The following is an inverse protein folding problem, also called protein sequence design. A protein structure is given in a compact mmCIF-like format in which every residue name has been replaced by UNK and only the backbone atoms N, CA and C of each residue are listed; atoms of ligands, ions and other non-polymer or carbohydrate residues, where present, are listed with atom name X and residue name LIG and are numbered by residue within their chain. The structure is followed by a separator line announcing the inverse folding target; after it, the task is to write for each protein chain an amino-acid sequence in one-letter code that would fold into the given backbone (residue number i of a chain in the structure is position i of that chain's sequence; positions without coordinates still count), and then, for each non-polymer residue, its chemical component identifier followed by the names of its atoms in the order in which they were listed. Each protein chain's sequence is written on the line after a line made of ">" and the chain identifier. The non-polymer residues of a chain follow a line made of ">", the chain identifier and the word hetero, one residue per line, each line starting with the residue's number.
data_IF_306480120739
#
_entry.id   IF_306480120739
#
_cell.length_a   1.000
_cell.length_b   1.000
_cell.length_c   1.000
_cell.angle_alpha   90.00
_cell.angle_beta   90.00
_cell.angle_gamma   90.00
#
_symmetry.space_group_name_H-M   'P 1'
#
loop_
_entity.id
_entity.type
_entity.pdbx_description
1 polymer ?
#
# COMPACT_ATOMS: atom_id res chain seq x y z
N UNK A 1 28.39 -2.97 8.12
CA UNK A 1 27.35 -1.94 7.44
C UNK A 1 26.64 -1.69 8.49
N UNK A 2 26.19 -0.58 7.99
CA UNK A 2 25.41 0.14 9.22
C UNK A 2 23.87 0.20 9.11
N UNK A 3 23.04 0.69 9.57
CA UNK A 3 21.33 0.41 9.68
C UNK A 3 20.98 1.48 10.63
N UNK A 4 20.12 1.89 10.29
CA UNK A 4 19.26 2.79 10.79
C UNK A 4 17.87 2.42 10.87
N UNK A 5 17.68 1.70 12.38
CA UNK A 5 16.00 1.10 12.70
C UNK A 5 14.94 2.35 12.76
N UNK A 6 13.87 2.54 12.08
CA UNK A 6 12.81 3.84 12.26
C UNK A 6 12.03 2.86 12.90
N UNK A 7 11.71 2.96 14.62
CA UNK A 7 10.97 2.26 15.21
C UNK A 7 9.24 2.88 15.33
N UNK A 8 7.54 2.77 14.78
CA UNK A 8 7.24 3.06 14.95
C UNK A 8 6.51 2.86 16.56
N UNK A 9 6.76 3.81 17.15
CA UNK A 9 5.97 3.22 18.60
C UNK A 9 4.87 3.14 18.83
N UNK A 10 4.00 3.51 18.25
CA UNK A 10 2.37 3.30 17.72
C UNK A 10 1.94 2.45 17.24
N UNK A 11 2.81 1.65 16.91
CA UNK A 11 2.27 0.35 16.24
C UNK A 11 2.47 -0.80 16.83
N UNK A 12 1.18 -1.48 16.67
CA UNK A 12 0.52 -2.14 17.56
C UNK A 12 1.17 -3.26 18.42
N UNK A 13 2.23 -3.91 17.06
CA UNK A 13 3.06 -5.17 17.34
C UNK A 13 4.53 -4.68 17.84
N UNK A 14 5.10 -3.59 18.20
CA UNK A 14 5.86 -2.81 18.79
C UNK A 14 5.39 -2.63 20.36
N UNK A 15 6.05 -4.01 20.95
CA UNK A 15 6.24 -4.36 22.50
C UNK A 15 7.28 -4.28 22.79
N UNK A 16 7.71 -3.89 23.80
CA UNK A 16 9.14 -4.06 24.71
C UNK A 16 10.41 -5.63 24.45
N UNK A 17 9.18 -6.72 24.53
CA UNK A 17 10.13 -7.64 24.17
C UNK A 17 10.15 -8.19 23.17
N UNK A 18 9.47 -7.34 22.02
CA UNK A 18 9.23 -8.20 20.61
C UNK A 18 10.64 -6.82 20.05
N UNK A 19 10.68 -5.36 20.39
CA UNK A 19 11.44 -4.78 20.17
C UNK A 19 12.87 -5.16 20.65
N UNK A 20 13.07 -5.38 21.76
CA UNK A 20 14.15 -6.24 22.32
C UNK A 20 14.85 -7.27 21.17
N UNK A 21 14.11 -8.50 20.86
CA UNK A 21 14.46 -9.59 20.37
C UNK A 21 14.79 -9.03 18.80
N UNK A 22 13.91 -7.79 17.80
CA UNK A 22 14.15 -7.49 16.55
C UNK A 22 15.62 -6.66 16.82
N UNK A 23 15.99 -6.01 17.71
CA UNK A 23 17.11 -5.10 18.33
C UNK A 23 18.42 -6.23 18.00
N UNK A 24 18.23 -6.96 18.56
CA UNK A 24 18.89 -8.20 18.83
C UNK A 24 19.32 -9.02 17.70
N UNK A 25 18.33 -9.18 17.01
CA UNK A 25 18.70 -10.02 15.67
C UNK A 25 18.92 -9.04 14.41
N UNK A 26 19.14 -7.79 14.34
CA UNK A 26 19.58 -7.14 13.80
C UNK A 26 21.16 -6.67 14.20
N UNK A 27 21.54 -6.40 15.71
CA UNK A 27 22.77 -6.24 15.78
C UNK A 27 23.68 -7.12 15.82
N UNK A 28 23.11 -8.47 15.40
CA UNK A 28 24.30 -9.50 15.30
C UNK A 28 24.29 -9.63 13.37
N UNK A 29 23.68 -8.86 12.80
CA UNK A 29 24.04 -8.58 11.08
C UNK A 29 24.40 -7.31 10.91
N UNK A 30 24.93 -6.25 11.78
CA UNK A 30 25.02 -4.83 11.34
C UNK A 30 25.11 -4.32 12.72
N UNK A 31 26.05 -3.08 12.37
CA UNK A 31 25.85 -2.16 13.34
C UNK A 31 24.69 -1.13 13.29
N UNK A 32 23.80 -0.84 14.70
CA UNK A 32 22.46 -0.52 14.27
C UNK A 32 22.11 0.72 14.91
N UNK A 33 22.07 1.81 14.75
CA UNK A 33 21.15 2.82 15.20
C UNK A 33 19.88 2.83 15.25
N UNK A 34 19.18 3.06 16.40
CA UNK A 34 17.39 2.66 16.82
C UNK A 34 17.46 4.42 16.67
N UNK A 35 16.21 4.82 16.14
CA UNK A 35 15.41 6.06 16.14
C UNK A 35 13.72 5.60 16.22
N UNK A 36 13.09 6.45 17.21
CA UNK A 36 11.35 6.36 17.05
C UNK A 36 10.86 7.63 16.50
N UNK A 37 10.03 7.03 16.03
CA UNK A 37 8.86 8.18 15.57
C UNK A 37 8.19 8.78 16.65
N UNK A 38 7.80 10.08 16.56
CA UNK A 38 7.15 11.14 17.36
C UNK A 38 5.67 11.47 17.41
N UNK A 39 5.73 11.66 15.87
CA UNK A 39 4.42 12.16 15.07
C UNK A 39 4.32 11.48 13.77
N UNK A 40 3.11 11.79 13.14
CA UNK A 40 3.01 11.15 11.91
C UNK A 40 3.78 12.46 10.68
N UNK A 41 4.69 11.41 9.66
CA UNK A 41 5.33 12.45 8.83
C UNK A 41 7.10 12.28 9.17
N UNK A 42 7.13 12.11 10.76
CA UNK A 42 8.50 11.75 11.35
C UNK A 42 8.83 11.07 10.93
N UNK A 43 8.94 9.38 10.55
CA UNK A 43 9.86 8.47 9.54
C UNK A 43 10.21 9.17 8.19
N UNK A 44 9.27 10.21 7.47
CA UNK A 44 10.28 10.23 6.29
C UNK A 44 11.53 11.51 6.69
N UNK A 45 10.92 12.05 7.56
CA UNK A 45 12.22 13.06 8.21
C UNK A 45 13.49 12.32 8.65
N UNK A 46 13.46 11.53 9.40
CA UNK A 46 14.35 10.40 9.46
C UNK A 46 14.68 9.65 8.65
N UNK A 47 14.14 9.09 7.54
CA UNK A 47 14.70 8.30 6.23
C UNK A 47 15.71 9.34 5.50
N UNK A 48 15.05 10.42 5.78
CA UNK A 48 15.86 11.87 4.60
C UNK A 48 17.49 12.13 5.20
N UNK A 49 16.85 12.00 6.50
CA UNK A 49 18.29 12.19 7.26
C UNK A 49 19.10 11.05 7.10
N UNK A 50 18.99 10.02 6.99
CA UNK A 50 19.55 8.74 7.00
C UNK A 50 21.04 8.78 6.60
N UNK A 51 22.07 8.26 7.37
CA UNK A 51 23.21 8.28 6.23
C UNK A 51 24.14 6.88 6.54
N UNK A 52 23.12 6.04 6.94
CA UNK A 52 23.66 4.76 6.98
C UNK A 52 23.35 4.07 5.85
N UNK A 53 24.13 3.14 5.59
CA UNK A 53 23.49 1.95 4.49
C UNK A 53 22.33 1.34 3.92
N UNK A 54 21.91 1.24 5.36
CA UNK A 54 19.94 1.10 4.75
C UNK A 54 19.53 1.73 6.24
N UNK A 55 18.01 1.62 5.64
CA UNK A 55 17.32 2.09 6.32
C UNK A 55 16.09 1.20 6.65
N UNK A 56 15.72 0.53 7.84
CA UNK A 56 14.67 -0.60 8.18
C UNK A 56 13.35 0.15 8.94
N UNK A 57 12.48 -0.35 8.68
CA UNK A 57 11.04 0.26 9.15
C UNK A 57 10.48 -1.03 9.81
N UNK A 58 10.55 -0.16 11.41
CA UNK A 58 9.33 -1.39 11.96
C UNK A 58 8.21 -0.85 12.68
N UNK A 59 7.45 -1.02 11.64
CA UNK A 59 5.74 -0.37 11.51
C UNK A 59 5.01 -1.42 10.82
N UNK A 60 3.83 -0.80 10.54
CA UNK A 60 3.01 -1.35 9.44
C UNK A 60 3.19 -0.62 7.94
N UNK A 61 2.65 0.01 7.02
CA UNK A 61 2.40 0.24 5.18
C UNK A 61 2.59 1.68 5.67
N UNK A 62 1.66 2.54 6.87
CA UNK A 62 1.81 4.05 6.42
C UNK A 62 3.50 4.35 6.68
N UNK A 63 4.06 3.51 7.85
CA UNK A 63 5.85 3.45 8.33
C UNK A 63 6.42 3.60 7.10
N UNK A 64 6.13 2.60 6.29
CA UNK A 64 7.19 1.82 4.86
C UNK A 64 6.62 3.29 3.57
N UNK A 65 5.46 3.41 3.81
CA UNK A 65 5.48 4.49 2.75
C UNK A 65 6.09 5.88 3.08
N UNK A 66 5.70 6.13 4.27
CA UNK A 66 7.49 7.76 5.23
C UNK A 66 8.29 6.98 4.75
N UNK A 67 8.70 6.21 5.21
CA UNK A 67 10.12 5.85 4.87
C UNK A 67 10.48 6.05 3.16
N UNK A 68 9.75 4.87 2.69
CA UNK A 68 10.30 5.64 0.96
C UNK A 68 9.82 6.55 0.52
N UNK A 69 9.34 7.67 0.99
CA UNK A 69 8.95 9.15 0.35
C UNK A 69 9.80 9.83 0.68
N UNK A 70 10.86 9.43 2.05
CA UNK A 70 11.96 10.00 3.04
C UNK A 70 13.57 9.81 2.06
N UNK A 71 13.43 8.41 1.70
CA UNK A 71 14.54 7.84 0.80
C UNK A 71 14.77 8.45 -0.20
N UNK A 72 16.02 8.97 -0.47
CA UNK A 72 16.92 8.97 -1.94
C UNK A 72 16.46 7.75 -2.78
N UNK A 73 16.64 7.83 -4.09
CA UNK A 73 16.21 7.05 -5.23
C UNK A 73 17.40 6.31 -4.92
N UNK A 74 16.86 4.62 -5.24
CA UNK A 74 17.83 3.59 -5.26
C UNK A 74 18.78 3.28 -3.55
N UNK A 75 17.81 4.10 -2.82
CA UNK A 75 18.37 3.60 -1.47
C UNK A 75 18.21 2.11 -1.08
N UNK A 76 18.60 1.55 0.03
CA UNK A 76 18.38 0.78 0.33
C UNK A 76 17.25 0.44 1.51
N UNK A 77 16.67 -0.04 1.61
CA UNK A 77 15.16 -0.62 2.68
C UNK A 77 14.87 -1.83 3.09
N UNK A 78 14.94 -2.02 4.23
CA UNK A 78 14.08 -2.90 4.85
C UNK A 78 12.72 -2.94 5.72
N UNK A 79 12.25 -3.89 5.63
CA UNK A 79 10.89 -3.57 6.43
C UNK A 79 10.30 -5.02 7.52
N UNK A 80 10.23 -4.52 8.41
CA UNK A 80 9.99 -5.42 9.88
C UNK A 80 8.43 -5.41 9.98
N UNK A 81 7.35 -6.37 9.79
CA UNK A 81 6.08 -5.41 10.00
C UNK A 81 5.14 -5.85 11.34
N UNK A 82 4.99 -4.82 12.02
CA UNK A 82 4.51 -4.77 13.33
C UNK A 82 3.00 -3.69 13.31
N UNK A 83 2.68 -3.89 12.35
CA UNK A 83 1.48 -3.44 11.57
C UNK A 83 0.04 -4.58 11.76
N UNK A 84 -1.13 -4.40 11.49
CA UNK A 84 -2.38 -5.12 11.41
C UNK A 84 -2.06 -6.18 9.89
N UNK A 85 -2.07 -5.00 9.01
CA UNK A 85 -2.32 -5.62 7.67
C UNK A 85 -0.54 -6.36 7.05
N UNK A 86 0.52 -4.95 7.20
CA UNK A 86 1.40 -5.03 6.64
C UNK A 86 1.86 -5.27 5.24
N UNK A 87 1.12 -5.27 4.66
CA UNK A 87 0.37 -5.69 3.03
C UNK A 87 2.12 -5.68 2.20
N UNK A 88 3.06 -4.80 2.30
CA UNK A 88 4.04 -4.15 1.43
C UNK A 88 5.33 -5.54 2.13
N UNK A 89 5.76 -5.54 3.43
CA UNK A 89 6.07 -6.43 3.68
C UNK A 89 5.89 -7.85 3.66
N UNK A 90 4.33 -8.63 3.51
CA UNK A 90 3.82 -9.96 3.07
C UNK A 90 4.26 -9.72 1.16
N UNK A 91 3.96 -8.78 0.32
CA UNK A 91 5.04 -8.67 -0.92
C UNK A 91 6.36 -8.92 -0.89
N UNK A 92 6.94 -8.74 -0.22
CA UNK A 92 8.39 -8.57 -0.14
C UNK A 92 8.93 -10.02 0.17
N UNK A 93 7.81 -11.02 0.92
CA UNK A 93 8.25 -12.41 0.88
C UNK A 93 8.13 -12.80 2.25
N UNK A 94 7.98 -11.50 3.75
CA UNK A 94 8.62 -11.53 5.20
C UNK A 94 6.90 -12.58 5.48
N UNK A 95 7.49 -13.00 6.43
CA UNK A 95 6.66 -13.76 7.65
C UNK A 95 5.84 -12.47 7.99
N UNK A 96 4.58 -12.73 9.06
CA UNK A 96 3.84 -11.36 9.43
C UNK A 96 4.39 -11.55 11.37
N UNK A 97 5.10 -11.25 11.39
CA UNK A 97 5.99 -11.83 12.90
C UNK A 97 7.44 -10.66 12.88
N UNK A 98 7.16 -10.01 13.76
CA UNK A 98 8.23 -9.04 13.65
C UNK A 98 9.94 -9.55 13.90
N UNK A 99 9.97 -10.57 15.25
CA UNK A 99 10.78 -11.13 15.84
C UNK A 99 11.16 -12.37 14.90
N UNK A 100 10.62 -12.69 14.10
CA UNK A 100 10.75 -14.05 12.48
C UNK A 100 11.20 -13.33 11.19
N UNK A 101 10.73 -11.81 11.28
CA UNK A 101 10.60 -11.48 10.52
C UNK A 101 12.36 -10.39 10.34
N UNK A 102 12.62 -10.28 11.50
CA UNK A 102 14.10 -9.78 11.67
C UNK A 102 15.46 -10.81 11.94
N UNK A 103 14.71 -11.68 11.97
CA UNK A 103 15.82 -12.73 11.75
C UNK A 103 15.71 -13.32 10.15
N UNK A 104 14.75 -12.76 9.42
CA UNK A 104 15.00 -13.31 8.28
C UNK A 104 15.27 -12.29 7.73
N UNK A 105 15.31 -11.00 7.73
CA UNK A 105 15.99 -9.47 7.63
C UNK A 105 17.52 -9.85 7.83
N UNK A 106 18.11 -9.96 9.23
CA UNK A 106 19.25 -10.21 9.21
C UNK A 106 19.97 -11.15 8.44
N UNK A 107 19.79 -12.57 8.28
CA UNK A 107 20.02 -13.07 6.99
C UNK A 107 20.39 -12.89 5.68
N UNK A 108 18.95 -12.17 5.30
CA UNK A 108 19.41 -11.68 4.49
C UNK A 108 20.35 -10.18 3.77
N UNK A 109 20.70 -9.47 5.03
CA UNK A 109 21.37 -8.69 5.58
C UNK A 109 23.05 -8.91 5.24
N UNK A 110 22.71 -10.20 5.58
CA UNK A 110 24.55 -10.77 5.62
C UNK A 110 25.01 -11.77 4.17
N UNK A 111 23.73 -12.52 3.82
CA UNK A 111 24.33 -12.80 2.23
C UNK A 111 23.97 -11.83 1.22
N UNK A 112 23.93 -10.02 1.62
CA UNK A 112 23.85 -9.48 0.42
C UNK A 112 22.07 -9.79 -0.15
N UNK A 113 21.14 -10.14 -0.47
CA UNK A 113 20.23 -10.33 -0.92
C UNK A 113 19.34 -8.89 -0.96
N UNK A 114 19.28 -8.78 -2.13
CA UNK A 114 18.24 -7.76 -2.07
C UNK A 114 18.04 -7.56 -4.18
N UNK A 115 16.76 -6.65 -4.18
CA UNK A 115 16.24 -6.43 -5.07
C UNK A 115 16.06 -4.88 -5.17
N UNK A 116 16.39 -4.91 -6.66
CA UNK A 116 15.19 -3.50 -7.20
C UNK A 116 14.09 -2.95 -7.28
N UNK A 117 13.58 -2.62 -6.90
CA UNK A 117 12.00 -2.45 -7.06
C UNK A 117 11.24 -0.95 -7.76
N UNK A 118 10.32 -1.01 -8.60
CA UNK A 118 9.83 0.45 -9.24
C UNK A 118 8.59 0.36 -8.02
N UNK A 119 8.12 1.76 -8.12
CA UNK A 119 6.81 2.27 -7.20
C UNK A 119 6.09 3.23 -7.58
N UNK A 120 4.68 3.36 -6.88
CA UNK A 120 4.01 4.25 -8.16
C UNK A 120 3.99 5.75 -7.52
N UNK A 121 3.79 6.51 -8.08
CA UNK A 121 3.43 7.79 -7.80
C UNK A 121 2.07 8.51 -8.09
N UNK A 122 1.90 8.94 -6.80
CA UNK A 122 0.51 9.55 -7.03
C UNK A 122 0.35 11.01 -6.83
N UNK A 123 0.24 12.45 -7.53
CA UNK A 123 0.45 13.84 -6.99
C UNK A 123 2.04 13.94 -6.47
N UNK A 124 3.19 13.31 -7.08
CA UNK A 124 4.59 13.56 -6.49
C UNK A 124 4.53 12.48 -4.82
N UNK A 125 3.57 11.81 -4.57
CA UNK A 125 3.68 11.11 -3.07
C UNK A 125 3.98 9.56 -4.03
N UNK A 126 5.19 8.95 -3.53
CA UNK A 126 5.31 7.59 -3.26
C UNK A 126 4.02 6.73 -2.71
N UNK A 127 3.43 5.77 -3.70
CA UNK A 127 2.96 4.65 -2.82
C UNK A 127 3.62 3.24 -3.08
N UNK A 128 3.90 2.45 -1.89
CA UNK A 128 4.30 0.85 -1.98
C UNK A 128 3.48 0.20 -2.44
N UNK A 129 1.90 -0.10 -2.43
CA UNK A 129 1.31 -1.38 -2.76
C UNK A 129 0.10 -0.41 -3.31
N UNK A 130 -1.05 0.20 -3.47
CA UNK A 130 -1.50 0.77 -3.87
C UNK A 130 -2.56 2.43 -3.72
N UNK A 131 -3.06 2.45 -4.46
CA UNK A 131 -3.86 3.87 -4.16
C UNK A 131 -5.39 3.81 -5.08
N UNK A 132 -6.21 4.77 -4.79
CA UNK A 132 -7.85 3.86 -5.13
C UNK A 132 -8.85 5.59 -4.95
N UNK A 133 -9.24 5.48 -5.97
CA UNK A 133 -10.45 6.70 -5.54
C UNK A 133 -11.59 6.03 -5.88
N UNK A 134 -12.60 6.74 -5.21
CA UNK A 134 -14.25 6.40 -5.04
C UNK A 134 -14.34 5.53 -3.59
N UNK A 135 -15.14 4.37 -4.02
CA UNK A 135 -15.67 3.67 -3.12
C UNK A 135 -14.95 2.89 -1.37
N UNK A 136 -13.29 3.30 -1.95
CA UNK A 136 -12.47 2.20 -1.21
C UNK A 136 -11.86 3.18 0.15
N UNK A 137 -11.35 4.72 -0.92
CA UNK A 137 -11.56 5.45 -0.47
C UNK A 137 -12.13 6.48 0.76
N UNK A 138 -13.50 6.30 0.41
CA UNK A 138 -14.76 6.89 1.10
C UNK A 138 -15.04 5.74 2.35
N UNK A 139 -14.45 4.81 2.49
CA UNK A 139 -15.17 4.19 3.63
C UNK A 139 -13.01 4.16 4.34
N UNK A 140 -12.43 3.97 3.90
CA UNK A 140 -10.99 4.85 4.51
C UNK A 140 -11.19 5.83 5.22
N UNK A 141 -11.63 6.86 4.36
CA UNK A 141 -12.08 8.28 5.09
C UNK A 141 -13.03 7.93 6.56
N UNK A 142 -14.05 7.41 6.29
CA UNK A 142 -14.72 7.11 7.72
C UNK A 142 -14.04 6.41 8.49
N UNK A 143 -13.14 5.28 8.01
CA UNK A 143 -12.85 4.83 9.32
C UNK A 143 -11.20 5.22 9.86
N UNK A 144 -10.58 6.10 9.08
CA UNK A 144 -10.04 6.90 9.80
C UNK A 144 -9.96 8.29 10.76
N UNK A 145 -11.53 8.74 10.22
CA UNK A 145 -12.21 9.48 11.20
C UNK A 145 -12.79 8.66 12.46
N UNK A 146 -13.21 7.73 12.24
CA UNK A 146 -13.55 6.68 13.88
C UNK A 146 -12.20 6.49 14.43
N UNK A 147 -11.53 6.03 14.05
CA UNK A 147 -10.03 5.96 14.75
C UNK A 147 -10.02 6.70 15.37
N UNK A 148 -9.53 8.09 15.49
CA UNK A 148 -9.40 9.31 16.27
C UNK A 148 -10.05 9.55 17.60
N UNK A 149 -11.44 8.74 17.49
CA UNK A 149 -12.73 8.81 18.63
C UNK A 149 -11.84 7.41 19.34
N UNK A 150 -11.19 6.92 18.97
CA UNK A 150 -11.16 5.32 20.05
C UNK A 150 -9.75 5.22 21.07
N UNK A 151 -9.74 4.77 21.84
CA UNK A 151 -9.05 4.77 22.96
C UNK A 151 -7.79 3.83 22.18
N UNK A 152 -6.27 4.30 22.11
CA UNK A 152 -4.85 3.86 22.02
C UNK A 152 -4.90 4.15 20.08
N UNK A 153 -5.85 4.88 19.39
CA UNK A 153 -6.01 5.18 18.31
C UNK A 153 -5.33 4.14 17.41
N UNK A 154 -6.36 2.46 17.56
CA UNK A 154 -6.27 1.76 17.19
C UNK A 154 -6.82 1.79 16.15
N UNK A 155 -6.33 0.80 14.77
CA UNK A 155 -6.94 1.07 13.31
C UNK A 155 -7.33 -0.21 13.47
N UNK A 156 -8.95 0.12 12.85
CA UNK A 156 -9.56 -1.11 12.48
C UNK A 156 -9.56 -2.10 11.47
N UNK A 157 -9.88 -3.11 11.95
CA UNK A 157 -9.34 -4.60 11.02
C UNK A 157 -10.46 -4.53 9.84
N UNK A 158 -10.29 -5.59 8.94
CA UNK A 158 -10.23 -5.52 7.42
C UNK A 158 -12.01 -5.46 7.81
N UNK A 159 -12.44 -6.53 8.01
CA UNK A 159 -14.03 -6.67 8.19
C UNK A 159 -14.62 -5.63 8.32
N UNK A 160 -14.03 -4.10 9.18
CA UNK A 160 -14.95 -2.79 9.81
C UNK A 160 -14.60 -1.66 8.36
N UNK A 161 -13.80 -2.55 7.55
CA UNK A 161 -13.51 -1.31 6.11
C UNK A 161 -14.32 -2.02 5.53
N UNK A 162 -14.58 -2.84 5.61
CA UNK A 162 -15.31 -3.64 4.02
C UNK A 162 -17.24 -3.37 5.11
N UNK A 163 -17.50 -3.54 6.22
CA UNK A 163 -18.77 -3.01 6.57
C UNK A 163 -19.00 -2.23 6.10
N UNK A 164 -18.02 -0.52 6.05
CA UNK A 164 -18.10 0.45 6.38
C UNK A 164 -18.45 0.61 4.70
N UNK A 165 -17.33 0.10 4.14
CA UNK A 165 -17.94 0.17 2.18
C UNK A 165 -19.24 0.02 1.85
N UNK A 166 -19.47 -1.65 2.59
CA UNK A 166 -21.22 -1.78 1.96
C UNK A 166 -22.08 -0.65 2.94
N UNK A 167 -21.79 0.30 3.60
CA UNK A 167 -22.81 1.04 4.18
C UNK A 167 -22.51 2.24 3.32
N UNK A 168 -21.42 2.79 2.86
CA UNK A 168 -21.22 3.60 1.83
C UNK A 168 -21.87 3.27 0.63
N UNK A 169 -21.96 2.12 0.16
CA UNK A 169 -22.62 1.37 -0.94
C UNK A 169 -24.17 1.57 -0.69
N UNK A 170 -24.68 1.55 0.18
CA UNK A 170 -26.24 1.18 0.81
C UNK A 170 -26.51 2.93 0.62
N UNK A 171 -25.81 3.63 1.35
CA UNK A 171 -25.91 5.12 0.94
C UNK A 171 -26.02 5.63 -0.26
N UNK A 172 -25.52 5.09 -0.99
CA UNK A 172 -25.74 4.96 -2.55
C UNK A 172 -26.81 4.76 -3.35
N UNK A 173 -27.19 3.80 -2.69
CA UNK A 173 -28.37 3.50 -3.10
C UNK A 173 -27.98 1.74 -4.19
N UNK A 174 -27.49 1.14 -3.53
CA UNK A 174 -26.18 0.62 -4.17
C UNK A 174 -26.08 0.58 -5.68
N UNK A 175 -25.67 1.41 -6.19
CA UNK A 175 -25.10 2.08 -7.23
C UNK A 175 -23.62 2.41 -7.36
N UNK A 176 -22.89 2.39 -7.94
CA UNK A 176 -21.54 2.90 -8.28
C UNK A 176 -21.93 4.09 -9.72
N UNK A 177 -21.99 4.89 -9.71
CA UNK A 177 -22.30 6.08 -11.12
C UNK A 177 -20.92 6.84 -11.18
N UNK A 178 -20.50 6.31 -12.86
CA UNK A 178 -19.40 7.13 -13.49
C UNK A 178 -18.93 8.31 -13.08
N UNK A 179 -17.90 8.75 -12.15
CA UNK A 179 -17.73 10.16 -11.82
C UNK A 179 -16.33 10.67 -12.19
N UNK A 180 -15.43 9.66 -12.88
CA UNK A 180 -14.15 10.07 -13.08
C UNK A 180 -13.85 9.43 -14.40
N UNK A 181 -13.00 10.21 -15.18
CA UNK A 181 -12.31 9.76 -16.60
C UNK A 181 -10.71 9.72 -16.41
N UNK A 182 -10.73 8.10 -16.23
CA UNK A 182 -8.88 7.81 -16.33
C UNK A 182 -8.54 8.53 -17.88
N UNK A 183 -7.20 8.39 -18.22
CA UNK A 183 -6.82 9.17 -19.28
C UNK A 183 -5.26 8.15 -19.30
N UNK A 184 -5.30 7.82 -20.02
CA UNK A 184 -3.71 6.93 -20.06
C UNK A 184 -2.63 7.31 -21.55
N UNK A 185 -1.86 6.91 -21.74
CA UNK A 185 -0.89 7.40 -22.67
C UNK A 185 -1.47 7.00 -24.46
N UNK A 186 -1.62 8.23 -25.09
CA UNK A 186 -2.46 7.93 -26.62
C UNK A 186 -3.22 8.36 -26.61
N UNK A 187 -4.18 9.20 -25.42
CA UNK A 187 -5.57 9.58 -24.95
C UNK A 187 -6.73 8.78 -25.03
N UNK A 188 -6.25 7.45 -24.68
CA UNK A 188 -7.72 6.45 -24.41
C UNK A 188 -7.91 6.76 -23.30
N UNK A 189 -9.13 7.13 -23.06
CA UNK A 189 -10.07 7.57 -21.99
C UNK A 189 -11.48 6.38 -21.32
N UNK A 190 -10.90 6.31 -20.70
CA UNK A 190 -12.45 5.06 -19.74
C UNK A 190 -13.32 5.94 -18.55
N UNK A 191 -14.31 6.18 -19.12
CA UNK A 191 -15.33 6.14 -17.67
C UNK A 191 -15.14 5.59 -16.83
N UNK A 192 -15.21 5.72 -15.45
CA UNK A 192 -15.33 5.12 -14.05
C UNK A 192 -16.05 5.46 -13.05
N UNK A 193 -16.52 4.65 -12.42
CA UNK A 193 -17.00 4.87 -11.04
C UNK A 193 -16.30 4.75 -9.85
N UNK A 194 -15.37 4.11 -9.63
CA UNK A 194 -14.78 3.46 -8.79
C UNK A 194 -12.96 3.08 -9.94
N UNK A 195 -12.06 3.09 -9.11
CA UNK A 195 -10.46 3.02 -9.35
C UNK A 195 -9.66 2.69 -8.11
N UNK A 196 -9.18 1.63 -8.42
CA UNK A 196 -7.77 1.13 -7.80
C UNK A 196 -6.78 0.93 -8.75
N UNK A 197 -5.83 1.61 -8.39
CA UNK A 197 -4.56 1.13 -9.05
C UNK A 197 -3.00 0.38 -7.94
N UNK A 198 -2.72 -0.36 -8.48
CA UNK A 198 -1.58 -1.29 -7.67
C UNK A 198 -0.87 -1.46 -8.59
N UNK A 199 0.38 -1.42 -7.72
CA UNK A 199 1.75 -1.54 -7.78
C UNK A 199 2.86 -3.21 -7.49
N UNK A 200 1.64 -3.88 -7.36
CA UNK A 200 2.18 -5.39 -6.91
C UNK A 200 0.86 -6.31 -6.67
N UNK A 201 0.89 -7.48 -7.38
CA UNK A 201 0.02 -8.44 -6.64
C UNK A 201 0.22 -9.55 -5.73
N UNK A 202 -0.70 -9.56 -4.32
CA UNK A 202 -2.39 -9.05 -4.37
C UNK A 202 -2.50 -7.93 -3.89
N UNK A 203 -3.23 -7.00 -4.48
CA UNK A 203 -3.86 -5.94 -4.47
C UNK A 203 -4.05 -5.15 -3.13
N UNK A 204 -4.52 -6.33 -2.30
CA UNK A 204 -4.44 -6.20 -0.20
C UNK A 204 -4.46 -7.51 -0.11
N UNK A 205 -4.56 -7.63 1.31
CA UNK A 205 -5.40 -9.25 2.10
C UNK A 205 -6.39 -8.51 3.18
N UNK A 206 -7.53 -9.80 3.09
CA UNK A 206 -8.06 -9.40 3.85
C UNK A 206 -8.35 -10.95 5.21
N UNK A 207 -7.22 -10.51 6.46
CA UNK A 207 -6.72 -11.10 7.24
C UNK A 207 -5.50 -11.68 6.25
N UNK A 208 -6.00 -13.54 6.18
CA UNK A 208 -5.22 -14.26 5.33
C UNK A 208 -5.49 -14.85 4.07
N UNK A 209 -6.72 -13.68 3.52
CA UNK A 209 -6.73 -13.77 2.24
C UNK A 209 -6.83 -12.76 1.29
N UNK A 210 -5.96 -13.48 0.18
CA UNK A 210 -5.56 -12.65 -0.83
C UNK A 210 -6.38 -11.86 -1.95
N UNK A 211 -6.62 -10.47 -2.01
CA UNK A 211 -7.85 -9.60 -2.27
C UNK A 211 -7.32 -9.83 -4.26
N UNK A 212 -7.20 -10.30 -5.14
CA UNK A 212 -6.68 -10.44 -6.55
C UNK A 212 -7.35 -9.38 -7.47
N UNK A 213 -7.40 -8.44 -6.85
CA UNK A 213 -7.55 -7.15 -8.12
C UNK A 213 -7.17 -7.32 -9.69
N UNK A 214 -5.85 -6.94 -9.19
CA UNK A 214 -4.77 -6.87 -10.00
C UNK A 214 -3.42 -7.62 -10.26
N UNK A 215 -4.21 -8.92 -10.86
CA UNK A 215 -3.37 -10.32 -10.86
C UNK A 215 -2.22 -10.14 -11.74
N UNK A 216 -1.87 -8.83 -12.58
CA UNK A 216 -0.35 -8.84 -13.37
C UNK A 216 0.60 -7.75 -12.65
N UNK A 217 0.05 -7.44 -11.40
CA UNK A 217 1.30 -6.44 -11.04
C UNK A 217 2.11 -6.81 -10.57
N UNK A 218 3.22 -6.32 -10.94
CA UNK A 218 4.50 -6.95 -10.13
C UNK A 218 5.20 -5.59 -10.09
N UNK A 219 6.63 -5.13 -9.15
CA UNK A 219 7.49 -4.28 -8.58
C UNK A 219 7.99 -3.72 -10.03
N UNK A 220 8.20 -4.90 -11.47
CA UNK A 220 8.82 -5.05 -12.16
C UNK A 220 8.46 -4.04 -14.07
N UNK A 221 7.53 -4.24 -13.88
CA UNK A 221 6.41 -3.14 -14.81
C UNK A 221 6.22 -1.58 -14.19
N UNK A 222 5.09 -1.30 -14.90
CA UNK A 222 4.35 -0.16 -14.52
C UNK A 222 3.15 -0.77 -13.35
N UNK A 223 2.24 0.53 -13.58
CA UNK A 223 0.95 0.03 -12.92
C UNK A 223 -0.14 -0.10 -13.75
N UNK A 224 -0.90 -1.05 -12.54
CA UNK A 224 -1.86 -1.84 -13.09
C UNK A 224 -3.40 -1.04 -12.86
N UNK A 225 -4.18 -0.89 -13.16
CA UNK A 225 -5.78 -0.13 -12.80
C UNK A 225 -6.56 -1.15 -13.43
N UNK A 226 -7.26 -0.94 -12.19
CA UNK A 226 -8.69 -2.05 -12.00
C UNK A 226 -9.71 -0.88 -12.04
N UNK A 227 -10.67 -1.03 -12.97
CA UNK A 227 -11.53 0.50 -12.19
C UNK A 227 -13.23 -0.38 -13.05
N UNK A 228 -14.21 0.33 -12.15
CA UNK A 228 -15.51 -0.24 -12.35
C UNK A 228 -16.28 0.76 -13.35
N UNK A 229 -17.22 0.35 -14.21
CA UNK A 229 -18.24 1.39 -14.89
C UNK A 229 -19.38 1.43 -13.91
N UNK A 230 -19.82 2.18 -14.85
CA UNK A 230 -21.47 2.17 -13.68
C UNK A 230 -21.97 0.80 -13.38
N UNK A 231 -22.59 0.68 -11.79
CA UNK A 231 -22.75 -1.13 -11.46
C UNK A 231 -24.24 -0.85 -10.49
N UNK A 232 -24.90 -1.22 -10.91
CA UNK A 232 -26.30 -1.11 -9.89
C UNK A 232 -26.83 -2.46 -9.54
N UNK A 233 -27.10 -2.10 -8.16
CA UNK A 233 -28.24 -3.78 -7.81
C UNK A 233 -27.02 -4.71 -7.92
N UNK A 234 -27.84 -5.96 -8.49
CA UNK A 234 -27.19 -7.39 -8.77
C UNK A 234 -26.10 -7.32 -9.17
N UNK A 235 -25.33 -6.26 -9.94
CA UNK A 235 -24.26 -6.58 -10.79
C UNK A 235 -23.24 -6.34 -9.62
N UNK A 236 -23.34 -5.61 -8.81
CA UNK A 236 -22.20 -5.25 -7.22
C UNK A 236 -21.53 -6.68 -6.95
N UNK A 237 -22.52 -7.67 -7.11
CA UNK A 237 -22.32 -8.88 -6.46
C UNK A 237 -20.97 -9.79 -6.99
N UNK A 238 -20.68 -8.85 -8.10
CA UNK A 238 -19.41 -9.60 -9.00
C UNK A 238 -18.36 -9.04 -8.80
N UNK A 239 -18.01 -7.49 -8.02
CA UNK A 239 -17.10 -7.18 -7.46
C UNK A 239 -16.04 -8.09 -6.06
N UNK A 240 -17.21 -8.84 -5.37
CA UNK A 240 -16.14 -9.08 -4.45
C UNK A 240 -15.71 -11.29 -5.10
N UNK A 241 -16.43 -11.74 -5.85
CA UNK A 241 -16.19 -12.59 -6.56
C UNK A 241 -15.10 -12.18 -7.59
N UNK A 242 -14.87 -11.02 -8.35
CA UNK A 242 -13.52 -10.81 -9.22
C UNK A 242 -12.72 -10.78 -7.94
N UNK A 243 -12.50 -10.06 -7.25
CA UNK A 243 -11.60 -9.36 -6.36
C UNK A 243 -10.94 -10.77 -5.36
N UNK A 244 -11.64 -11.85 -4.87
CA UNK A 244 -11.38 -12.71 -4.67
C UNK A 244 -10.80 -14.12 -4.62
N UNK A 245 -11.82 -14.68 -5.65
CA UNK A 245 -12.34 -16.17 -6.45
C UNK A 245 -11.67 -15.99 -7.84
N UNK A 246 -12.00 -14.81 -8.63
CA UNK A 246 -11.39 -15.24 -9.97
C UNK A 246 -11.29 -13.88 -11.08
N UNK A 247 -10.15 -13.63 -11.21
CA UNK A 247 -9.99 -12.42 -11.69
C UNK A 247 -10.00 -12.24 -13.25
N UNK A 248 -11.69 -12.62 -13.37
CA UNK A 248 -11.63 -12.64 -15.19
C UNK A 248 -11.48 -11.25 -15.59
N UNK A 249 -11.58 -9.87 -15.54
CA UNK A 249 -11.29 -9.04 -15.90
C UNK A 249 -9.98 -8.65 -16.13
N UNK A 250 -8.98 -8.87 -15.85
CA UNK A 250 -7.73 -9.30 -16.34
C UNK A 250 -7.37 -10.09 -17.33
N UNK A 251 -8.55 -11.18 -17.75
CA UNK A 251 -7.80 -11.81 -18.91
C UNK A 251 -8.95 -11.63 -20.30
N UNK A 252 -10.36 -11.17 -19.74
CA UNK A 252 -11.17 -11.43 -21.08
C UNK A 252 -12.31 -9.96 -20.96
N UNK A 253 -11.78 -9.29 -20.38
CA UNK A 253 -12.20 -8.07 -20.07
C UNK A 253 -13.60 -8.02 -19.90
N UNK A 254 -14.39 -6.97 -18.98
CA UNK A 254 -15.83 -7.26 -18.50
C UNK A 254 -16.67 -5.91 -18.94
N UNK A 255 -17.51 -6.34 -19.58
CA UNK A 255 -18.49 -4.59 -19.72
C UNK A 255 -18.68 -3.73 -18.31
N UNK A 256 -18.13 -4.44 -17.15
CA UNK A 256 -18.34 -3.44 -15.83
C UNK A 256 -17.22 -3.01 -15.37
N UNK A 257 -16.10 -3.99 -15.62
CA UNK A 257 -14.81 -3.95 -15.07
C UNK A 257 -13.54 -3.90 -16.09
N UNK A 258 -13.00 -2.79 -15.87
CA UNK A 258 -11.74 -2.73 -16.87
C UNK A 258 -10.34 -3.17 -16.08
N UNK A 259 -9.41 -3.56 -16.76
CA UNK A 259 -8.34 -3.56 -16.32
C UNK A 259 -7.03 -2.87 -17.46
N UNK A 260 -6.35 -2.08 -17.10
CA UNK A 260 -5.16 -1.75 -17.50
C UNK A 260 -3.86 -2.22 -17.28
N UNK A 261 -2.84 -2.68 -18.05
CA UNK A 261 -1.93 -3.27 -16.93
C UNK A 261 -0.63 -2.69 -17.78
N UNK A 262 0.28 -2.11 -16.95
CA UNK A 262 1.93 -1.88 -16.96
C UNK A 262 1.78 -0.30 -18.06
N UNK A 263 0.48 0.32 -16.71
CA UNK A 263 1.18 1.37 -16.95
C UNK A 263 2.03 2.99 -17.02
N UNK A 264 2.73 3.44 -17.37
CA UNK A 264 4.08 4.12 -16.79
C UNK A 264 3.71 5.29 -16.32
N UNK A 265 2.05 6.07 -17.19
CA UNK A 265 1.82 7.19 -16.66
C UNK A 265 0.44 7.60 -17.14
N UNK A 266 -0.46 7.96 -16.22
CA UNK A 266 -1.92 7.98 -16.87
C UNK A 266 -2.47 9.27 -16.01
N UNK A 267 -3.61 9.75 -16.15
CA UNK A 267 -4.26 11.10 -15.28
C UNK A 267 -5.52 10.72 -14.99
N UNK A 268 -5.90 11.10 -13.86
CA UNK A 268 -7.82 10.66 -13.43
C UNK A 268 -8.11 12.03 -13.29
N UNK A 269 -9.61 12.39 -13.41
CA UNK A 269 -10.37 13.87 -13.53
C UNK A 269 -11.63 13.41 -13.17
N UNK A 270 -11.99 13.97 -12.05
CA UNK A 270 -13.58 13.44 -11.76
C UNK A 270 -14.16 14.84 -11.83
N UNK A 271 -15.53 14.33 -12.18
CA UNK A 271 -16.16 15.54 -12.13
C UNK A 271 -16.60 16.38 -10.77
N UNK A 272 -16.72 15.56 -9.65
CA UNK A 272 -16.42 16.40 -8.27
C UNK A 272 -15.50 15.86 -6.98
N UNK A 273 -14.53 16.52 -6.47
CA UNK A 273 -13.97 16.38 -5.58
C UNK A 273 -14.41 14.53 -4.66
N UNK A 274 -13.67 14.02 -5.12
CA UNK A 274 -13.83 12.54 -4.94
C UNK A 274 -12.69 12.24 -3.89
N UNK A 275 -12.85 10.92 -3.03
CA UNK A 275 -12.34 10.46 -1.98
C UNK A 275 -11.57 9.78 -2.18
N UNK A 276 -9.83 10.23 -1.91
CA UNK A 276 -8.35 9.19 -2.91
C UNK A 276 -7.89 8.80 -1.30
N UNK A 277 -7.15 7.52 -1.66
CA UNK A 277 -6.26 6.88 -0.76
C UNK A 277 -5.13 6.43 -0.94
N UNK A 278 -4.02 6.47 -0.28
CA UNK A 278 -2.87 6.03 -0.88
C UNK A 278 -2.33 5.01 0.41
N UNK A 279 -1.63 3.79 -0.01
CA UNK A 279 -1.39 2.99 0.96
C UNK A 279 -2.73 2.24 2.06
N UNK A 280 -3.58 2.79 1.49
CA UNK A 280 -4.80 2.47 2.81
C UNK A 280 -5.27 3.59 3.53
N UNK A 281 -4.10 4.79 3.68
CA UNK A 281 -4.62 6.14 4.05
C UNK A 281 -4.85 6.80 3.21
N UNK A 282 -6.40 7.83 4.04
CA UNK A 282 -7.23 8.65 3.63
C UNK A 282 -6.04 9.65 3.48
N UNK A 283 -6.05 10.95 2.00
CA UNK A 283 -5.42 11.90 1.63
C UNK A 283 -6.04 12.97 1.42
N UNK A 284 -7.64 13.03 1.15
CA UNK A 284 -8.43 14.16 1.09
C UNK A 284 -8.85 13.48 -0.43
N UNK A 285 -9.98 14.88 -0.31
CA UNK A 285 -10.55 14.28 -1.83
C UNK A 285 -9.72 15.50 -2.68
N UNK A 286 -10.11 14.67 -4.61
CA UNK A 286 -8.94 15.15 -5.45
C UNK A 286 -10.31 15.43 -6.53
N UNK A 287 -9.92 16.67 -7.56
CA UNK A 287 -10.35 16.65 -8.55
C UNK A 287 -9.84 16.09 -10.03
N UNK A 288 -7.99 16.36 -9.82
CA UNK A 288 -7.87 15.54 -10.52
C UNK A 288 -6.23 14.67 -9.74
N UNK A 289 -6.01 13.75 -10.40
CA UNK A 289 -4.85 12.74 -10.06
C UNK A 289 -4.12 12.41 -10.72
N UNK A 290 -2.76 12.99 -10.51
CA UNK A 290 -1.50 12.39 -11.64
C UNK A 290 -0.77 11.35 -11.37
N UNK A 291 -1.35 10.08 -11.64
CA UNK A 291 -0.10 8.70 -11.76
C UNK A 291 0.78 8.72 -12.45
N UNK A 292 2.22 8.18 -11.71
CA UNK A 292 3.18 7.87 -12.61
C UNK A 292 3.87 6.49 -11.97
N UNK A 293 4.56 5.60 -12.81
CA UNK A 293 5.59 4.86 -12.41
C UNK A 293 6.57 4.88 -12.39
N UNK A 294 7.64 4.84 -11.38
CA UNK A 294 9.10 5.34 -10.58
C UNK A 294 10.04 3.99 -10.94
N UNK A 295 10.74 3.57 -12.20
CA UNK A 295 11.41 2.44 -11.67
C UNK A 295 12.44 2.32 -10.92
N UNK A 296 13.47 1.25 -10.36
CA UNK A 296 14.42 1.77 -9.68
C UNK A 296 13.91 2.44 -8.61
N UNK A 297 12.99 2.40 -8.11
CA UNK A 297 12.86 3.49 -7.08
C UNK A 297 13.38 3.56 -5.88
N UNK A 298 13.68 2.11 -5.35
CA UNK A 298 14.40 1.92 -4.10
C UNK A 298 15.07 0.61 -4.56
N UNK A 299 15.97 -0.32 -3.74
CA UNK A 299 16.37 -1.15 -3.35
C UNK A 299 15.43 -1.74 -1.97
N UNK A 300 15.67 -3.07 -2.21
CA UNK A 300 14.38 -3.82 -0.42
C UNK A 300 15.69 -4.71 -0.30
N UNK A 301 15.42 -5.09 0.90
CA UNK A 301 15.91 -6.30 1.54
C UNK A 301 15.09 -7.34 1.38
N UNK A 302 15.44 -8.80 0.98
CA UNK A 302 14.37 -9.75 0.72
C UNK A 302 15.12 -11.05 1.44
N UNK A 303 13.81 -11.60 2.30
CA UNK A 303 14.41 -13.14 2.65
C UNK A 303 14.97 -14.16 1.42
N UNK A 304 16.15 -14.81 1.85
CA UNK A 304 16.57 -15.34 1.07
C UNK A 304 15.24 -16.67 0.93
N UNK A 305 15.33 -17.18 -0.14
CA UNK A 305 14.39 -18.51 -0.64
C UNK A 305 15.32 -19.64 -0.74
#
# INVERSE_FOLDING_TARGET
>A
MRVRLIVNAAATGVRGPVLDAVIAALRDAAELEVVTTEYAGHATELAAAATEDAVVGLGGDGTYNEIANGLPQGSLMGVLPAGASSVFARHLGYVNDPAAAARQLADALRAGSTRSIGLGVADGRVFTFAAGLGLDAEATAIVDRTRHERPGNERPGDLQVLATALRVLRAEGFALHERMTLTAAGGISHRCSYLAVANQHPYTFLGPIPVRATPKADFEHGLDAVFTRELRGRQLWRLPVYALIWPRHARHGSRHVGYLHDLHAFTVTCDEPTAFQIDGEYVGHRERVEFSYRPDAIRVVVPAH
#
